data_IF_220841741700
#
_entry.id   IF_220841741700
#
_cell.length_a   1.000
_cell.length_b   1.000
_cell.length_c   1.000
_cell.angle_alpha   90.00
_cell.angle_beta   90.00
_cell.angle_gamma   90.00
#
_symmetry.space_group_name_H-M   'P 1'
#
loop_
_entity.id
_entity.type
_entity.pdbx_description
1 polymer ?
#
# COMPACT_ATOMS: atom_id res chain seq x y z
N UNK A 1 -20.31 10.06 -7.19
CA UNK A 1 -18.73 9.67 -6.37
C UNK A 1 -18.52 11.03 -6.10
N UNK A 2 -17.73 11.70 -5.14
CA UNK A 2 -17.89 12.95 -4.96
C UNK A 2 -16.49 13.33 -5.42
N UNK A 3 -16.41 14.54 -6.03
CA UNK A 3 -15.43 15.43 -6.45
C UNK A 3 -14.32 15.22 -5.84
N UNK A 4 -14.13 15.46 -4.36
CA UNK A 4 -13.22 15.37 -3.80
C UNK A 4 -12.16 13.97 -3.68
N UNK A 5 -13.22 12.67 -3.66
CA UNK A 5 -11.67 11.64 -3.73
C UNK A 5 -11.27 11.63 -5.09
N UNK A 6 -11.68 11.97 -6.18
CA UNK A 6 -11.17 11.83 -7.58
C UNK A 6 -10.40 13.00 -7.61
N UNK A 7 -10.04 14.19 -6.90
CA UNK A 7 -9.30 15.08 -6.80
C UNK A 7 -7.92 14.52 -6.16
N UNK A 8 -8.08 14.03 -5.00
CA UNK A 8 -7.13 13.21 -4.38
C UNK A 8 -6.60 12.44 -4.69
N UNK A 9 -6.62 11.57 -5.57
CA UNK A 9 -6.45 10.37 -6.38
C UNK A 9 -5.36 10.98 -7.64
N UNK A 10 -5.69 12.26 -8.42
CA UNK A 10 -5.22 12.97 -8.95
C UNK A 10 -3.74 13.60 -8.16
N UNK A 11 -4.06 14.51 -7.09
CA UNK A 11 -2.87 14.87 -6.30
C UNK A 11 -2.19 13.97 -5.93
N UNK A 12 -2.45 12.57 -5.49
CA UNK A 12 -1.67 11.10 -5.25
C UNK A 12 -0.76 11.21 -6.60
N UNK A 13 -1.28 10.60 -7.88
CA UNK A 13 -0.65 10.70 -8.55
C UNK A 13 0.29 11.18 -9.29
N UNK A 14 -0.06 12.79 -9.18
CA UNK A 14 0.96 14.38 -9.54
C UNK A 14 1.84 14.12 -8.09
N UNK A 15 1.95 13.75 -7.05
CA UNK A 15 2.96 13.47 -6.06
C UNK A 15 3.36 12.32 -6.46
N UNK A 16 3.27 11.50 -6.34
CA UNK A 16 4.10 9.96 -7.20
C UNK A 16 4.78 10.22 -8.21
N UNK A 17 4.20 10.86 -8.89
CA UNK A 17 5.46 11.04 -9.98
C UNK A 17 6.35 11.98 -10.18
N UNK A 18 6.16 13.13 -9.00
CA UNK A 18 6.72 14.03 -9.11
C UNK A 18 7.93 13.55 -8.24
N UNK A 19 7.80 12.73 -7.14
CA UNK A 19 8.91 12.39 -6.13
C UNK A 19 9.50 11.62 -6.96
N UNK A 20 8.95 10.23 -7.81
CA UNK A 20 9.85 9.47 -8.78
C UNK A 20 11.28 10.61 -9.49
N UNK A 21 10.37 11.47 -9.87
CA UNK A 21 11.49 11.92 -11.20
C UNK A 21 13.00 12.91 -10.56
N UNK A 22 12.35 13.53 -9.04
CA UNK A 22 13.33 14.50 -8.32
C UNK A 22 14.27 13.77 -7.51
N UNK A 23 13.43 12.47 -6.99
CA UNK A 23 14.88 11.18 -6.38
C UNK A 23 15.40 10.28 -7.06
N UNK A 24 15.16 10.58 -8.50
CA UNK A 24 16.07 9.71 -9.44
C UNK A 24 17.21 10.45 -9.97
N UNK A 25 18.15 11.48 -9.44
CA UNK A 25 19.00 12.28 -9.47
C UNK A 25 19.84 11.95 -8.14
N UNK A 26 19.18 11.14 -6.68
CA UNK A 26 19.76 10.61 -5.79
C UNK A 26 20.50 9.53 -6.43
N UNK A 27 21.48 8.34 -6.02
CA UNK A 27 21.69 7.32 -6.50
C UNK A 27 20.93 5.97 -5.99
N UNK A 28 19.90 6.05 -5.05
CA UNK A 28 18.98 5.09 -5.32
C UNK A 28 17.96 4.91 -6.55
N UNK A 29 17.70 3.34 -7.08
CA UNK A 29 16.78 3.45 -8.42
C UNK A 29 16.02 3.44 -7.63
N UNK A 30 14.55 4.27 -8.34
CA UNK A 30 13.01 3.83 -8.01
C UNK A 30 12.70 2.71 -8.96
N UNK A 31 12.34 1.49 -8.01
CA UNK A 31 12.39 0.51 -8.02
C UNK A 31 10.76 0.03 -9.71
N UNK A 32 9.64 0.82 -9.28
CA UNK A 32 8.45 1.01 -10.50
C UNK A 32 8.57 1.43 -11.19
N UNK A 33 9.56 2.79 -11.70
CA UNK A 33 8.82 3.45 -12.79
C UNK A 33 10.21 3.22 -13.48
N UNK A 34 11.58 2.53 -13.27
CA UNK A 34 12.28 2.05 -14.32
C UNK A 34 12.17 0.91 -15.12
N UNK A 35 10.86 -0.03 -13.88
CA UNK A 35 10.31 -1.12 -14.67
C UNK A 35 9.33 -0.66 -15.43
N UNK A 36 9.29 0.23 -15.78
CA UNK A 36 7.92 0.81 -17.00
C UNK A 36 8.80 1.66 -18.22
N UNK A 37 10.14 1.88 -17.70
CA UNK A 37 10.55 3.00 -18.82
C UNK A 37 11.86 1.72 -19.83
N UNK A 38 12.03 0.76 -18.79
CA UNK A 38 13.19 -0.50 -19.35
C UNK A 38 12.44 -1.75 -20.35
N UNK A 39 12.33 -1.10 -21.82
CA UNK A 39 11.50 -2.56 -22.97
C UNK A 39 11.83 -3.79 -22.55
N UNK A 40 13.53 -3.74 -22.21
CA UNK A 40 13.89 -5.08 -22.10
C UNK A 40 13.85 -5.38 -20.75
N UNK A 41 13.13 -4.80 -19.85
CA UNK A 41 12.69 -5.81 -18.36
C UNK A 41 11.92 -7.00 -18.66
N UNK A 42 12.53 -7.82 -18.09
CA UNK A 42 11.91 -8.89 -17.96
C UNK A 42 11.30 -9.04 -16.56
N UNK A 43 10.43 -9.44 -16.04
CA UNK A 43 9.78 -9.31 -14.61
C UNK A 43 10.20 -11.03 -14.44
N UNK A 44 10.88 -11.26 -13.53
CA UNK A 44 11.70 -12.16 -13.16
C UNK A 44 10.94 -12.12 -11.18
N UNK A 45 10.37 -13.68 -11.15
CA UNK A 45 10.11 -13.73 -9.96
C UNK A 45 11.14 -13.87 -8.71
N UNK A 46 11.78 -14.21 -9.43
CA UNK A 46 13.27 -13.78 -8.01
C UNK A 46 14.10 -12.67 -8.21
N UNK A 47 13.48 -11.97 -9.26
CA UNK A 47 14.32 -10.30 -9.03
C UNK A 47 13.86 -9.02 -8.09
N UNK A 48 15.13 -9.45 -6.83
CA UNK A 48 14.93 -7.92 -5.98
C UNK A 48 14.46 -6.56 -6.39
N UNK A 49 14.57 -6.76 -8.07
CA UNK A 49 14.14 -5.31 -8.56
C UNK A 49 12.41 -4.97 -8.25
N UNK A 50 11.65 -6.24 -8.33
CA UNK A 50 10.32 -6.32 -8.07
C UNK A 50 9.41 -6.23 -7.09
N UNK A 51 10.78 -5.99 -6.17
CA UNK A 51 10.13 -5.93 -4.11
C UNK A 51 10.80 -4.47 -4.12
N UNK A 52 9.11 -4.09 -3.23
CA UNK A 52 9.34 -2.91 -2.20
C UNK A 52 10.48 -3.13 -1.52
N UNK A 53 11.01 -2.22 -0.96
CA UNK A 53 11.44 -2.53 0.57
C UNK A 53 10.67 -1.97 1.65
N UNK A 54 10.98 -2.71 2.74
CA UNK A 54 10.65 -1.66 4.15
C UNK A 54 10.76 -0.38 4.11
N UNK A 55 12.02 0.01 3.79
CA UNK A 55 12.23 1.78 3.93
C UNK A 55 11.15 2.29 2.85
N UNK A 56 11.19 1.85 1.00
CA UNK A 56 10.64 2.27 0.36
C UNK A 56 8.83 2.39 1.14
N UNK A 57 8.61 1.18 1.34
CA UNK A 57 7.14 1.47 1.98
C UNK A 57 7.08 2.38 2.94
N UNK A 58 7.66 2.36 4.06
CA UNK A 58 7.52 3.18 5.51
C UNK A 58 7.80 4.53 4.90
N UNK A 59 8.64 4.84 4.18
CA UNK A 59 9.08 5.69 3.57
C UNK A 59 8.00 6.80 2.78
N UNK A 60 7.24 6.37 1.98
CA UNK A 60 5.84 6.65 0.92
C UNK A 60 4.75 7.02 2.16
N UNK A 61 4.70 6.35 3.24
CA UNK A 61 3.14 6.91 3.86
C UNK A 61 3.01 8.13 4.77
N UNK A 62 4.27 8.91 5.20
CA UNK A 62 3.71 9.82 5.78
C UNK A 62 3.32 11.00 4.55
N UNK A 63 3.42 11.09 3.58
CA UNK A 63 3.34 11.85 2.18
C UNK A 63 1.29 11.12 2.25
N UNK A 64 1.06 9.96 1.63
CA UNK A 64 -0.16 9.82 1.84
C UNK A 64 -0.70 10.01 2.75
N UNK A 65 -0.50 9.96 4.38
CA UNK A 65 -1.18 10.06 5.35
C UNK A 65 -1.25 11.84 5.40
N UNK A 66 -0.60 12.82 5.13
CA UNK A 66 -0.34 14.17 4.76
C UNK A 66 -1.86 14.69 3.92
N UNK A 67 -1.66 13.82 2.33
CA UNK A 67 -2.67 14.24 1.67
C UNK A 67 -3.40 13.75 2.33
N UNK A 68 -4.51 12.53 2.26
CA UNK A 68 -5.33 12.37 3.08
C UNK A 68 -6.07 12.88 4.30
N UNK A 69 -4.80 13.50 5.28
CA UNK A 69 -5.98 13.95 6.29
C UNK A 69 -6.50 15.61 6.01
N UNK A 70 -6.20 15.83 5.62
CA UNK A 70 -7.36 17.27 5.03
C UNK A 70 -8.91 16.56 4.80
N UNK A 71 -9.03 15.56 4.52
CA UNK A 71 -10.44 15.11 3.91
C UNK A 71 -10.84 14.10 5.06
N UNK A 72 -10.15 13.31 6.25
CA UNK A 72 -10.83 12.39 7.37
C UNK A 72 -11.49 13.51 8.30
N UNK A 73 -11.60 15.12 8.38
CA UNK A 73 -12.45 15.53 9.39
C UNK A 73 -13.22 14.78 10.44
N UNK A 74 -11.90 14.42 11.08
CA UNK A 74 -12.40 13.31 12.70
C UNK A 74 -11.16 14.15 13.64
N UNK A 75 -12.14 15.21 14.68
CA UNK A 75 -11.33 16.02 15.66
C UNK A 75 -10.48 14.80 16.37
N UNK A 76 -10.87 13.76 16.14
CA UNK A 76 -10.12 13.01 17.81
C UNK A 76 -8.69 12.20 16.64
N UNK A 77 -8.33 12.55 15.46
CA UNK A 77 -7.15 11.95 14.64
C UNK A 77 -6.17 13.28 14.74
N UNK A 78 -5.39 12.80 15.61
CA UNK A 78 -3.72 13.71 15.43
C UNK A 78 -2.55 12.63 14.66
N UNK A 79 -3.09 13.90 13.61
CA UNK A 79 -2.15 13.54 12.31
C UNK A 79 -0.23 13.21 12.89
N UNK A 80 -0.02 13.72 13.66
CA UNK A 80 1.14 13.59 14.44
C UNK A 80 1.57 12.49 15.09
N UNK A 81 0.36 12.23 15.66
CA UNK A 81 0.51 10.54 16.76
C UNK A 81 0.32 9.23 14.98
N UNK A 82 -0.31 9.66 13.95
CA UNK A 82 -0.58 8.68 13.01
C UNK A 82 0.77 8.77 12.28
N UNK A 83 1.78 9.71 11.86
CA UNK A 83 2.82 9.72 11.15
C UNK A 83 3.79 9.01 12.14
N UNK A 84 3.65 9.05 13.68
CA UNK A 84 4.72 8.55 14.43
C UNK A 84 4.27 6.75 14.10
N UNK A 85 3.28 6.55 14.41
CA UNK A 85 2.68 5.03 14.38
C UNK A 85 3.01 4.56 12.79
N UNK A 86 3.17 5.44 11.90
CA UNK A 86 3.33 4.79 10.50
C UNK A 86 4.88 4.81 10.52
N UNK A 87 5.54 5.19 11.23
CA UNK A 87 7.47 5.07 11.13
C UNK A 87 7.68 3.84 11.73
N UNK A 88 7.18 3.67 12.52
CA UNK A 88 7.35 2.55 13.93
C UNK A 88 6.68 0.74 13.03
N UNK A 89 5.37 0.84 12.66
CA UNK A 89 4.52 0.02 12.17
C UNK A 89 4.83 -1.34 11.84
N UNK A 90 6.08 -1.37 10.85
CA UNK A 90 6.71 -2.92 10.18
C UNK A 90 7.81 -2.54 11.19
N UNK A 91 8.40 -2.44 12.26
CA UNK A 91 9.19 -2.84 12.42
C UNK A 91 9.44 -4.12 13.11
N UNK A 92 8.70 -5.16 13.58
CA UNK A 92 8.58 -6.28 13.83
C UNK A 92 9.07 -6.95 12.83
N UNK A 93 8.78 -6.80 11.86
CA UNK A 93 8.98 -7.66 10.53
C UNK A 93 10.55 -7.26 10.45
N UNK A 94 11.73 -6.73 10.98
CA UNK A 94 13.00 -6.97 10.77
C UNK A 94 13.78 -8.23 11.45
N UNK A 95 12.27 -8.23 12.23
CA UNK A 95 12.94 -9.87 13.19
C UNK A 95 11.99 -11.05 12.46
N UNK A 96 10.86 -10.46 12.46
CA UNK A 96 10.09 -11.91 12.10
C UNK A 96 10.10 -12.26 10.71
N UNK A 97 10.34 -11.20 9.74
CA UNK A 97 10.09 -11.15 8.24
C UNK A 97 8.98 -10.71 7.68
N UNK A 98 8.76 -9.87 6.54
CA UNK A 98 7.62 -9.44 5.74
C UNK A 98 6.78 -10.24 5.44
N UNK A 99 5.44 -10.92 5.99
CA UNK A 99 4.38 -11.49 5.25
C UNK A 99 3.49 -11.08 4.38
N UNK A 100 3.74 -12.16 3.23
CA UNK A 100 1.94 -12.16 2.53
C UNK A 100 0.73 -11.64 3.03
N UNK A 101 0.16 -10.03 3.16
CA UNK A 101 -1.34 -9.86 3.87
C UNK A 101 -2.21 -10.89 3.54
N UNK A 102 -2.28 -11.11 2.22
CA UNK A 102 -3.37 -12.25 2.18
C UNK A 102 -3.17 -13.70 2.25
N UNK A 103 -2.24 -14.23 3.00
CA UNK A 103 -2.09 -15.12 3.44
C UNK A 103 -1.56 -15.86 4.94
N UNK A 104 -1.32 -14.35 5.70
CA UNK A 104 -0.61 -14.00 6.85
C UNK A 104 -1.47 -14.82 7.95
N UNK A 105 -1.39 -15.41 8.74
CA UNK A 105 -2.05 -16.50 9.72
C UNK A 105 -1.89 -15.34 10.63
N UNK A 106 -2.37 -15.28 11.72
CA UNK A 106 -2.58 -14.94 13.10
C UNK A 106 -0.95 -15.17 14.07
N UNK A 107 -0.27 -14.37 13.77
CA UNK A 107 1.00 -14.51 14.30
C UNK A 107 1.49 -14.60 16.20
N UNK A 108 0.20 -14.72 16.41
CA UNK A 108 -0.37 -15.02 18.18
C UNK A 108 0.47 -13.96 19.30
N UNK A 109 1.04 -12.55 18.28
CA UNK A 109 1.73 -11.70 18.86
C UNK A 109 3.04 -11.88 18.71
N UNK A 110 3.65 -12.50 17.72
CA UNK A 110 5.02 -12.42 18.06
C UNK A 110 5.83 -11.09 17.02
N UNK A 111 4.77 -10.51 16.32
CA UNK A 111 5.61 -9.18 15.71
C UNK A 111 5.83 -8.17 16.65
N UNK A 112 4.41 -8.34 17.48
CA UNK A 112 4.54 -7.25 18.69
C UNK A 112 5.62 -7.74 19.71
N UNK A 113 6.22 -8.96 19.57
CA UNK A 113 7.22 -8.56 21.00
C UNK A 113 8.13 -8.61 20.30
N UNK A 114 8.67 -9.12 18.73
CA UNK A 114 9.95 -8.58 17.90
C UNK A 114 9.92 -6.84 18.28
N UNK A 115 8.93 -6.14 17.88
CA UNK A 115 9.09 -4.70 17.60
C UNK A 115 9.28 -4.29 19.27
N UNK A 116 9.13 -5.06 20.24
CA UNK A 116 8.99 -4.67 21.63
C UNK A 116 10.82 -4.81 22.12
N UNK A 117 11.79 -5.50 21.35
CA UNK A 117 12.85 -5.84 21.61
C UNK A 117 13.98 -4.84 20.75
N UNK A 118 12.88 -3.93 19.59
CA UNK A 118 13.62 -2.91 18.42
C UNK A 118 13.50 -1.84 19.50
N UNK A 119 12.53 -0.93 19.34
CA UNK A 119 11.58 -0.16 20.03
C UNK A 119 11.76 -0.01 21.00
N UNK A 120 12.43 1.58 21.25
CA UNK A 120 12.23 1.98 22.70
C UNK A 120 11.13 1.83 23.97
N UNK A 121 11.08 1.54 24.44
CA UNK A 121 9.69 1.67 25.66
C UNK A 121 8.72 2.25 25.35
N UNK A 122 9.10 4.10 25.62
CA UNK A 122 8.34 4.84 25.50
C UNK A 122 7.38 4.96 24.27
N UNK A 123 7.56 3.97 23.10
CA UNK A 123 6.90 3.72 21.69
C UNK A 123 6.02 2.20 22.07
N UNK A 124 6.17 1.64 22.60
CA UNK A 124 5.42 0.11 23.09
C UNK A 124 3.97 0.57 23.11
N UNK A 125 3.47 1.14 23.99
CA UNK A 125 1.78 1.64 23.47
C UNK A 125 1.32 2.29 22.38
N UNK A 126 2.25 3.29 21.89
CA UNK A 126 1.94 3.68 20.39
C UNK A 126 1.67 2.36 19.55
N UNK A 127 2.86 1.42 19.24
CA UNK A 127 3.10 0.63 18.71
C UNK A 127 1.93 -0.57 18.94
N UNK A 128 1.59 -1.12 19.93
CA UNK A 128 0.45 -1.41 20.48
C UNK A 128 -0.77 -1.36 19.97
N UNK A 129 -1.32 -0.07 20.17
CA UNK A 129 -2.24 1.39 19.84
C UNK A 129 -2.55 1.02 17.86
N UNK A 130 -1.33 1.01 17.10
CA UNK A 130 -1.53 0.98 15.79
C UNK A 130 -2.27 -0.30 15.30
N UNK A 131 -1.72 -1.75 16.11
CA UNK A 131 -1.53 -2.75 16.03
C UNK A 131 -3.35 -3.16 16.32
N UNK A 132 -3.69 -2.85 17.14
CA UNK A 132 -4.78 -3.03 17.74
C UNK A 132 -5.96 -2.11 17.29
N UNK A 133 -5.57 -1.11 16.46
CA UNK A 133 -6.85 0.51 16.22
C UNK A 133 -7.34 0.74 16.93
N UNK A 134 -6.75 0.65 18.21
CA UNK A 134 -7.42 1.59 19.56
C UNK A 134 -8.23 2.82 18.98
N UNK A 135 -7.17 3.58 18.83
CA UNK A 135 -7.82 4.86 18.49
C UNK A 135 -8.02 5.78 17.55
N UNK A 136 -8.71 6.87 17.13
CA UNK A 136 -9.27 7.06 15.74
C UNK A 136 -7.53 7.01 15.09
N UNK A 137 -6.72 8.13 15.45
CA UNK A 137 -5.12 8.05 14.92
C UNK A 137 -4.61 6.58 14.46
N UNK A 138 -4.58 5.55 15.22
CA UNK A 138 -4.23 4.38 14.62
C UNK A 138 -4.99 3.46 13.88
N UNK A 139 -6.41 3.99 13.67
CA UNK A 139 -7.20 3.17 12.45
C UNK A 139 -6.77 4.04 11.06
N UNK A 140 -6.57 5.67 11.30
CA UNK A 140 -5.81 6.45 10.16
C UNK A 140 -5.21 5.61 9.73
N UNK A 141 -3.93 5.82 10.36
CA UNK A 141 -2.24 5.23 10.38
C UNK A 141 -2.29 3.81 9.12
N UNK A 142 -3.53 2.77 10.55
CA UNK A 142 -3.59 1.27 9.84
C UNK A 142 -4.23 1.74 8.14
N UNK A 143 -5.07 2.70 8.18
CA UNK A 143 -6.24 2.48 6.78
C UNK A 143 -4.29 3.21 5.50
N UNK A 144 -3.97 3.77 5.75
CA UNK A 144 -2.86 4.42 5.40
C UNK A 144 -1.92 3.57 4.90
N UNK A 145 -1.27 2.67 5.82
CA UNK A 145 -0.46 1.43 5.79
C UNK A 145 -1.31 0.76 4.41
N UNK A 146 -2.48 -0.03 5.09
CA UNK A 146 -3.07 -0.94 3.79
C UNK A 146 -3.78 -0.33 2.93
N UNK A 147 -3.75 1.05 2.34
CA UNK A 147 -4.33 1.39 1.00
C UNK A 147 -3.31 1.77 0.15
N UNK A 148 -1.89 2.20 0.52
CA UNK A 148 -0.65 2.10 0.24
C UNK A 148 -0.11 0.95 -0.78
N UNK A 149 -0.01 -0.04 -0.88
CA UNK A 149 0.21 -1.00 -2.23
C UNK A 149 -1.10 -0.89 -2.98
N UNK A 150 -2.15 -0.42 -2.64
CA UNK A 150 -3.32 -0.53 -3.80
C UNK A 150 -3.70 1.03 -4.61
N UNK A 151 -2.46 1.36 -4.40
CA UNK A 151 -2.01 2.75 -4.85
C UNK A 151 -1.39 2.80 -5.39
N UNK A 152 0.02 1.78 -5.40
CA UNK A 152 0.79 1.47 -5.84
C UNK A 152 0.82 0.53 -7.10
N UNK A 153 -0.39 -0.55 -6.92
CA UNK A 153 -0.86 -1.71 -7.96
C UNK A 153 -1.64 -0.70 -9.15
N UNK A 154 -2.13 0.43 -8.88
CA UNK A 154 -2.96 1.25 -9.62
C UNK A 154 -1.91 1.96 -10.36
N UNK A 155 -1.02 2.77 -9.82
CA UNK A 155 0.32 3.50 -10.68
C UNK A 155 1.11 2.05 -11.66
N UNK A 156 1.61 1.82 -11.15
CA UNK A 156 2.33 0.91 -12.01
C UNK A 156 1.28 0.41 -13.07
N UNK A 157 2.62 -0.07 -14.47
CA UNK A 157 1.41 -0.77 -15.30
C UNK A 157 0.86 -2.19 -14.87
N UNK A 158 -0.18 -2.37 -15.67
CA UNK A 158 -0.78 -3.26 -15.38
C UNK A 158 -0.48 -4.60 -15.38
N UNK A 159 0.27 -5.04 -16.46
CA UNK A 159 1.22 -6.47 -16.13
C UNK A 159 1.75 -6.76 -15.11
N UNK A 160 2.66 -5.62 -14.58
CA UNK A 160 2.99 -5.75 -13.28
C UNK A 160 1.96 -6.16 -11.83
N UNK A 161 0.92 -5.40 -12.08
CA UNK A 161 -0.09 -6.24 -10.65
C UNK A 161 -0.54 -7.20 -11.58
N UNK A 162 -0.73 -7.53 -12.29
CA UNK A 162 -1.80 -8.63 -13.35
C UNK A 162 -0.52 -10.00 -12.67
N UNK A 163 0.96 -9.91 -13.17
CA UNK A 163 2.05 -10.70 -12.79
C UNK A 163 2.48 -11.19 -11.29
N UNK A 164 2.00 -9.95 -10.36
CA UNK A 164 2.46 -10.46 -9.05
C UNK A 164 1.44 -10.96 -8.71
N UNK A 165 -0.27 -10.75 -8.46
CA UNK A 165 -1.43 -11.53 -8.22
C UNK A 165 -1.50 -12.88 -8.33
N UNK A 166 -0.93 -13.22 -9.86
CA UNK A 166 -0.80 -14.53 -10.30
C UNK A 166 -0.01 -15.62 -9.87
N UNK A 167 1.25 -14.36 -10.02
CA UNK A 167 2.73 -15.11 -9.10
C UNK A 167 2.63 -15.40 -7.51
N UNK A 168 2.01 -14.76 -6.46
CA UNK A 168 1.86 -14.89 -5.24
C UNK A 168 0.43 -15.44 -4.71
N UNK A 169 -0.44 -14.92 -5.36
CA UNK A 169 -1.64 -15.85 -4.88
C UNK A 169 -2.23 -16.92 -5.93
N UNK A 170 -1.93 -17.11 -7.12
CA UNK A 170 -1.91 -17.72 -8.43
C UNK A 170 -3.31 -16.91 -8.54
N UNK A 171 -3.69 -15.97 -8.90
CA UNK A 171 -5.15 -15.34 -9.28
C UNK A 171 -4.89 -14.80 -10.60
N UNK A 172 -6.21 -15.61 -11.65
CA UNK A 172 -5.98 -16.08 -13.13
C UNK A 172 -7.24 -14.75 -13.70
N UNK A 173 -7.80 -14.30 -13.03
CA UNK A 173 -8.69 -12.72 -13.40
C UNK A 173 -9.11 -11.82 -12.10
N UNK A 174 -9.49 -10.93 -13.22
CA UNK A 174 -9.24 -9.47 -13.16
C UNK A 174 -10.17 -9.23 -11.93
N UNK A 175 -11.36 -10.00 -11.60
CA UNK A 175 -12.52 -9.70 -10.83
C UNK A 175 -11.91 -10.55 -9.10
N UNK A 176 -11.42 -11.97 -9.88
CA UNK A 176 -10.75 -12.70 -8.25
C UNK A 176 -10.09 -11.78 -7.42
N UNK A 177 -8.80 -10.69 -8.37
CA UNK A 177 -7.95 -9.56 -7.60
C UNK A 177 -8.87 -8.89 -7.03
N UNK A 178 -9.29 -7.88 -8.13
CA UNK A 178 -10.49 -6.77 -6.72
C UNK A 178 -11.38 -7.45 -5.53
N UNK A 179 -11.54 -8.26 -5.86
CA UNK A 179 -12.57 -8.84 -5.07
C UNK A 179 -11.64 -8.99 -4.07
N UNK A 180 -10.29 -9.91 -4.05
CA UNK A 180 -9.31 -10.21 -2.49
C UNK A 180 -8.79 -9.02 -1.74
N UNK A 181 -8.73 -8.10 -2.52
CA UNK A 181 -7.99 -6.49 -2.44
C UNK A 181 -9.33 -6.27 -1.49
N UNK A 182 -10.43 -6.21 -1.89
CA UNK A 182 -11.86 -5.86 -1.19
C UNK A 182 -11.92 -6.22 -0.40
N UNK A 183 -12.03 -7.49 0.35
CA UNK A 183 -12.06 -8.44 1.45
C UNK A 183 -10.96 -8.14 2.49
N UNK A 184 -10.10 -7.61 2.47
CA UNK A 184 -9.20 -8.33 2.58
C UNK A 184 -8.70 -6.36 3.45
N UNK A 185 -8.82 -5.60 2.67
CA UNK A 185 -8.48 -3.97 2.99
C UNK A 185 -9.55 -3.15 3.56
N UNK A 186 -10.87 -3.48 3.12
CA UNK A 186 -12.41 -2.72 3.65
C UNK A 186 -12.80 -3.00 4.93
N UNK A 187 -12.24 -3.49 5.41
CA UNK A 187 -12.35 -3.34 7.35
C UNK A 187 -11.46 -2.62 7.56
N UNK A 188 -10.36 -2.03 6.88
CA UNK A 188 -9.28 -1.23 7.70
C UNK A 188 -10.03 0.90 7.11
N UNK A 189 -11.11 0.57 6.39
CA UNK A 189 -11.76 1.92 5.63
C UNK A 189 -13.07 1.91 6.10
N UNK A 190 -13.66 1.38 6.25
CA UNK A 190 -15.27 1.40 6.70
C UNK A 190 -15.41 2.57 8.43
N UNK A 191 -14.81 3.12 8.82
CA UNK A 191 -14.63 3.29 10.58
C UNK A 191 -14.38 5.12 9.69
N UNK A 192 -14.45 5.69 8.52
CA UNK A 192 -14.70 6.51 8.18
C UNK A 192 -15.42 6.47 6.29
N UNK A 193 -16.47 7.58 6.51
CA UNK A 193 -17.09 7.29 5.03
C UNK A 193 -15.83 8.13 3.78
N UNK A 194 -15.10 8.88 4.00
CA UNK A 194 -14.15 9.36 3.06
C UNK A 194 -13.15 8.22 2.54
N UNK A 195 -12.59 7.77 3.76
CA UNK A 195 -11.76 6.30 3.25
C UNK A 195 -12.77 5.14 2.60
N UNK A 196 -13.47 4.80 3.18
CA UNK A 196 -14.75 3.66 2.15
C UNK A 196 -15.18 4.45 0.94
N UNK A 197 -15.50 5.38 0.68
CA UNK A 197 -15.58 6.57 -0.57
C UNK A 197 -13.81 5.72 -1.95
N UNK A 198 -13.18 6.57 -0.59
CA UNK A 198 -12.10 6.48 -1.85
C UNK A 198 -11.82 5.34 -2.26
N UNK A 199 -11.14 4.11 -1.53
CA UNK A 199 -11.14 2.88 -1.39
C UNK A 199 -11.83 1.88 -3.01
N UNK A 200 -12.88 2.59 -2.62
CA UNK A 200 -14.30 1.81 -3.27
C UNK A 200 -13.85 2.34 -4.86
N UNK A 201 -13.35 3.46 -5.27
CA UNK A 201 -12.85 4.65 -6.48
C UNK A 201 -11.49 3.89 -6.76
N UNK A 202 -10.68 3.64 -5.87
CA UNK A 202 -9.50 2.99 -6.09
C UNK A 202 -9.93 1.59 -7.31
N UNK A 203 -10.41 0.99 -6.34
CA UNK A 203 -10.91 -0.35 -6.71
C UNK A 203 -11.37 -0.46 -8.18
N UNK A 204 -12.51 0.62 -8.33
CA UNK A 204 -13.40 0.82 -9.72
C UNK A 204 -12.20 1.17 -11.11
N UNK A 205 -11.56 2.06 -10.49
CA UNK A 205 -10.01 2.76 -11.44
C UNK A 205 -9.11 1.47 -11.59
N UNK A 206 -8.52 1.20 -10.90
CA UNK A 206 -7.69 -0.12 -11.01
C UNK A 206 -8.52 -1.41 -11.63
N UNK A 207 -9.75 -1.76 -11.42
CA UNK A 207 -10.53 -3.45 -12.33
C UNK A 207 -10.51 -2.67 -13.90
N UNK A 208 -10.77 -1.15 -14.12
CA UNK A 208 -11.10 -0.83 -15.22
C UNK A 208 -9.51 -0.68 -15.90
N UNK A 209 -8.67 -0.39 -15.54
CA UNK A 209 -7.65 -1.02 -15.92
C UNK A 209 -6.90 -2.04 -16.51
N UNK A 210 -7.10 -2.65 -15.24
CA UNK A 210 -6.40 -4.15 -15.75
C UNK A 210 -7.50 -4.57 -16.57
N UNK A 211 -9.05 -4.26 -16.46
CA UNK A 211 -9.58 -5.41 -17.38
C UNK A 211 -9.33 -4.75 -18.99
N UNK A 212 -8.95 -3.17 -18.99
CA UNK A 212 -8.47 -2.67 -20.43
C UNK A 212 -7.08 -3.61 -21.10
N UNK A 213 -6.31 -3.98 -20.58
CA UNK A 213 -5.19 -3.95 -20.54
C UNK A 213 -5.86 -6.11 -20.96
N UNK A 214 -6.05 -6.43 -20.12
CA UNK A 214 -6.42 -7.97 -20.32
C UNK A 214 -7.27 -8.28 -21.65
N UNK A 215 -7.92 -7.06 -22.22
CA UNK A 215 -8.78 -7.00 -23.78
C UNK A 215 -8.29 -6.97 -24.86
N UNK A 216 -6.39 -6.96 -24.43
CA UNK A 216 -5.51 -6.60 -25.52
C UNK A 216 -5.13 -7.82 -26.46
N UNK A 217 -5.01 -8.89 -25.15
CA UNK A 217 -4.85 -10.25 -26.02
C UNK A 217 -3.39 -10.77 -25.90
N UNK A 218 -2.59 -9.75 -24.58
CA UNK A 218 -1.61 -10.43 -23.97
C UNK A 218 -1.87 -11.32 -23.22
N UNK A 219 -0.71 -12.68 -22.98
CA UNK A 219 -1.36 -13.57 -22.56
C UNK A 219 -0.23 -12.56 -20.88
N UNK A 220 -0.72 -12.79 -19.76
CA UNK A 220 0.17 -12.47 -18.65
C UNK A 220 0.38 -13.75 -18.22
N UNK A 221 -0.10 -14.80 -18.52
CA UNK A 221 0.47 -16.05 -17.75
C UNK A 221 1.40 -16.07 -18.61
N UNK A 222 1.97 -15.85 -19.29
CA UNK A 222 3.04 -16.39 -20.65
C UNK A 222 4.61 -15.23 -20.23
N UNK A 223 4.49 -14.15 -19.62
CA UNK A 223 5.77 -13.60 -19.19
C UNK A 223 6.35 -14.68 -17.60
#
# INVERSE_FOLDING_TARGET
MSDKASRLLEEIEFLFEKYSDELRSSTQPYRFRRMSQDQDFKYHPDSELVRESLMEHVGSLPMLAVAFYPYIKDEDVDLGIALKMLAIHDIGELIEGDQNTFIKPDDGGKELAAAKKLLNPIYHELYKDIEMQGSKSAKFAKSIDKIAPDIIDYLVPPEVTLWRFDHFNNLKSVDEIIKLIVVHKQPYMVWNPFMTEFHKLLMDKLGSKLKSYNRTGKNWGAL
#
